data_IF_500162248086
#
_entry.id   IF_500162248086
#
_cell.length_a   1.000
_cell.length_b   1.000
_cell.length_c   1.000
_cell.angle_alpha   90.00
_cell.angle_beta   90.00
_cell.angle_gamma   90.00
#
_symmetry.space_group_name_H-M   'P 1'
#
loop_
_entity.id
_entity.type
_entity.pdbx_description
1 polymer ?
#
# COMPACT_ATOMS: atom_id res chain seq x y z
N UNK A 1 -2.47 8.57 -21.10
CA UNK A 1 -3.03 7.81 -19.95
C UNK A 1 -2.36 7.30 -19.55
N UNK A 2 -2.43 6.78 -18.33
CA UNK A 2 -1.30 5.85 -17.44
C UNK A 2 -2.35 4.71 -18.19
N UNK A 3 -1.48 3.74 -18.25
CA UNK A 3 -2.51 2.60 -18.32
C UNK A 3 -2.24 1.49 -17.47
N UNK A 4 -3.39 0.99 -17.07
CA UNK A 4 -4.05 -0.34 -16.09
C UNK A 4 -2.61 -1.07 -15.58
N UNK A 5 -2.12 -1.49 -16.54
CA UNK A 5 -1.02 -2.11 -16.44
C UNK A 5 0.66 -1.30 -15.63
N UNK A 6 0.66 -0.21 -16.18
CA UNK A 6 1.27 0.54 -15.13
C UNK A 6 1.43 0.48 -13.69
N UNK A 7 0.21 1.09 -13.40
CA UNK A 7 -0.26 1.04 -11.73
C UNK A 7 0.22 -0.72 -11.17
N UNK A 8 -0.64 -1.45 -12.03
CA UNK A 8 -0.48 -2.28 -11.33
C UNK A 8 1.03 -3.00 -11.44
N UNK A 9 2.14 -2.88 -11.84
CA UNK A 9 3.60 -3.15 -12.00
C UNK A 9 4.06 -2.09 -10.25
N UNK A 10 3.26 -1.01 -10.48
CA UNK A 10 3.89 0.13 -9.65
C UNK A 10 3.61 -0.57 -8.04
N UNK A 11 2.43 -1.19 -8.06
CA UNK A 11 1.69 -2.09 -6.97
C UNK A 11 2.08 -3.52 -6.60
N UNK A 12 2.92 -4.03 -7.52
CA UNK A 12 3.51 -5.05 -7.23
C UNK A 12 4.95 -4.89 -6.61
N UNK A 13 5.12 -3.90 -7.75
CA UNK A 13 6.98 -3.32 -7.44
C UNK A 13 7.09 -2.97 -5.80
N UNK A 14 6.05 -2.31 -5.24
CA UNK A 14 5.79 -2.07 -3.71
C UNK A 14 5.42 -2.98 -2.80
N UNK A 15 4.89 -4.28 -3.55
CA UNK A 15 4.98 -5.64 -2.75
C UNK A 15 6.46 -6.30 -2.57
N UNK A 16 6.91 -6.00 -3.40
CA UNK A 16 8.39 -6.58 -4.15
C UNK A 16 9.29 -6.04 -2.55
N UNK A 17 9.20 -4.55 -2.94
CA UNK A 17 10.15 -3.79 -1.94
C UNK A 17 9.62 -4.06 -0.46
N UNK A 18 8.63 -4.03 -0.38
CA UNK A 18 8.20 -4.11 1.61
C UNK A 18 8.32 -5.53 1.58
N UNK A 19 8.60 -6.46 1.08
CA UNK A 19 9.10 -8.50 0.79
C UNK A 19 10.43 -8.43 1.62
N UNK A 20 10.91 -7.92 0.40
CA UNK A 20 13.00 -7.56 0.44
C UNK A 20 13.05 -6.79 1.58
N UNK A 21 12.41 -5.85 2.24
CA UNK A 21 13.02 -5.00 3.59
C UNK A 21 12.65 -5.97 4.60
N UNK A 22 11.73 -6.65 4.55
CA UNK A 22 11.03 -7.26 5.75
C UNK A 22 11.59 -8.49 5.84
N UNK A 23 12.58 -9.11 5.01
CA UNK A 23 13.12 -10.24 4.82
C UNK A 23 14.40 -9.83 5.15
N UNK A 24 15.23 -8.59 4.79
CA UNK A 24 16.71 -7.82 5.54
C UNK A 24 16.53 -7.69 6.81
N UNK A 25 15.48 -7.00 7.05
CA UNK A 25 15.01 -6.92 9.34
C UNK A 25 14.86 -8.25 9.74
N UNK A 26 14.23 -9.18 9.10
CA UNK A 26 14.27 -10.43 9.92
C UNK A 26 15.73 -11.20 10.07
N UNK A 27 16.52 -11.39 8.78
CA UNK A 27 18.04 -11.15 8.84
C UNK A 27 18.91 -10.69 10.07
N UNK A 28 18.62 -9.46 10.11
CA UNK A 28 19.12 -8.43 11.35
C UNK A 28 17.74 -8.62 12.73
N UNK A 29 17.16 -9.59 13.01
CA UNK A 29 16.70 -9.74 14.19
C UNK A 29 15.27 -8.63 14.54
N UNK A 30 15.40 -8.12 13.55
CA UNK A 30 14.08 -7.05 13.93
C UNK A 30 12.71 -7.65 13.75
N UNK A 31 11.75 -6.78 13.88
CA UNK A 31 10.12 -7.38 14.23
C UNK A 31 9.69 -7.03 13.15
N UNK A 32 8.97 -8.23 12.52
CA UNK A 32 8.57 -7.77 10.62
C UNK A 32 6.58 -8.45 10.72
N UNK A 33 6.52 -8.57 11.52
CA UNK A 33 4.98 -9.38 11.92
C UNK A 33 3.75 -8.25 10.90
N UNK A 34 4.19 -7.11 11.66
CA UNK A 34 3.53 -5.95 11.23
C UNK A 34 3.07 -5.53 9.62
N UNK A 35 4.42 -5.78 9.31
CA UNK A 35 4.50 -5.39 8.10
C UNK A 35 3.86 -6.62 6.67
N UNK A 36 4.12 -7.77 7.66
CA UNK A 36 3.33 -8.59 6.66
C UNK A 36 1.84 -8.61 6.90
N UNK A 37 1.61 -9.05 8.26
CA UNK A 37 -0.11 -7.85 8.17
C UNK A 37 -0.33 -6.67 7.53
N UNK A 38 -0.16 -5.60 7.38
CA UNK A 38 0.04 -4.54 6.47
C UNK A 38 -0.53 -4.90 5.13
N UNK A 39 1.05 -5.74 4.33
CA UNK A 39 0.48 -6.02 3.11
C UNK A 39 -0.62 -6.52 2.95
N UNK A 40 -1.01 -7.84 4.03
CA UNK A 40 -2.38 -8.48 3.72
C UNK A 40 -3.61 -7.87 3.61
N UNK A 41 -3.46 -6.68 4.63
CA UNK A 41 -4.70 -5.92 4.83
C UNK A 41 -4.90 -4.96 3.35
N UNK A 42 -3.68 -4.41 3.05
CA UNK A 42 -3.28 -3.37 1.99
C UNK A 42 -4.53 -4.69 0.91
N UNK A 43 -3.76 -5.58 0.34
CA UNK A 43 -4.12 -6.53 -0.81
C UNK A 43 -6.04 -6.50 -0.27
N UNK A 44 -6.53 -6.90 0.86
CA UNK A 44 -7.66 -7.26 1.05
C UNK A 44 -8.78 -6.14 0.33
N UNK A 45 -8.17 -4.82 1.01
CA UNK A 45 -8.76 -3.62 1.06
C UNK A 45 -8.57 -2.85 -0.51
N UNK A 46 -7.88 -3.23 -0.96
CA UNK A 46 -7.35 -2.16 -2.25
C UNK A 46 -8.70 -2.79 -3.30
N UNK A 47 -9.18 -1.23 -4.03
CA UNK A 47 -10.07 -1.73 -5.05
C UNK A 47 -9.97 -2.30 -6.64
N UNK A 48 -10.45 -2.92 -6.73
CA UNK A 48 -10.39 -3.57 -8.37
C UNK A 48 -10.14 -2.81 -9.39
N UNK A 49 -9.26 -2.56 -9.85
CA UNK A 49 -8.48 -1.86 -11.44
C UNK A 49 -9.83 -2.42 -12.44
N UNK A 50 -10.36 -1.14 -12.25
CA UNK A 50 -11.79 -2.11 -13.74
C UNK A 50 -11.37 -0.88 -14.94
N UNK A 51 -12.06 -1.55 -15.76
CA UNK A 51 -11.67 -0.23 -16.98
C UNK A 51 -12.23 0.81 -17.31
N UNK A 52 -13.55 0.53 -16.68
CA UNK A 52 -14.55 1.65 -17.31
C UNK A 52 -14.36 3.14 -15.69
N UNK A 53 -13.41 3.07 -14.87
CA UNK A 53 -13.09 4.03 -14.14
C UNK A 53 -11.59 4.80 -14.68
N UNK A 54 -11.76 6.00 -14.73
CA UNK A 54 -10.83 6.71 -14.99
C UNK A 54 -9.20 6.55 -13.45
N UNK A 55 -8.20 6.68 -13.97
CA UNK A 55 -7.46 6.44 -12.81
C UNK A 55 -7.34 7.97 -12.00
N UNK A 56 -7.71 8.88 -12.03
CA UNK A 56 -8.15 10.27 -11.87
C UNK A 56 -9.49 10.13 -10.59
N UNK A 57 -10.02 9.01 -10.85
CA UNK A 57 -11.29 8.60 -9.88
C UNK A 57 -10.70 7.76 -9.18
N UNK A 58 -10.07 6.17 -9.47
CA UNK A 58 -9.70 5.33 -8.81
C UNK A 58 -8.69 5.48 -7.84
N UNK A 59 -7.74 6.34 -8.11
CA UNK A 59 -6.47 6.80 -7.17
C UNK A 59 -7.14 7.22 -6.12
N UNK A 60 -7.75 8.55 -5.96
CA UNK A 60 -8.65 9.28 -5.24
C UNK A 60 -9.18 8.16 -4.06
N UNK A 61 -9.79 7.20 -4.44
CA UNK A 61 -11.08 6.48 -3.63
C UNK A 61 -10.04 5.15 -3.86
N UNK A 62 -9.19 4.52 -3.82
CA UNK A 62 -8.08 3.78 -3.45
C UNK A 62 -7.19 4.42 -2.38
N UNK A 63 -6.88 5.47 -2.17
CA UNK A 63 -6.59 6.26 -0.89
C UNK A 63 -6.93 6.80 0.06
N UNK A 64 -8.35 7.06 -0.04
CA UNK A 64 -9.29 7.00 0.83
C UNK A 64 -9.61 5.49 1.69
N UNK A 65 -9.77 4.08 1.08
CA UNK A 65 -9.83 3.26 1.68
C UNK A 65 -8.35 2.92 2.36
N UNK A 66 -7.53 3.18 1.65
CA UNK A 66 -5.79 2.39 2.32
C UNK A 66 -6.28 3.39 3.77
N UNK A 67 -5.89 4.61 3.53
CA UNK A 67 -5.69 5.72 4.61
C UNK A 67 -6.83 5.61 5.97
N UNK A 68 -8.34 4.82 5.55
CA UNK A 68 -9.30 4.34 6.94
C UNK A 68 -8.66 3.38 7.56
N UNK A 69 -8.14 2.51 6.72
CA UNK A 69 -7.70 0.69 6.74
C UNK A 69 -6.22 0.88 7.84
N UNK A 70 -5.73 1.90 7.40
CA UNK A 70 -4.78 2.60 8.28
C UNK A 70 -4.56 2.56 9.63
N UNK A 71 -5.85 3.41 9.51
CA UNK A 71 -6.06 3.56 11.14
C UNK A 71 -7.09 2.68 12.23
N UNK A 72 -7.69 1.89 11.45
CA UNK A 72 -8.16 0.68 11.80
C UNK A 72 -7.05 -0.14 12.42
N UNK A 73 -6.01 -0.82 11.54
CA UNK A 73 -4.69 -1.60 11.64
C UNK A 73 -3.97 -1.17 13.09
N UNK A 74 -3.56 0.06 13.18
CA UNK A 74 -3.08 1.14 13.96
C UNK A 74 -3.57 0.31 15.24
N UNK A 75 -5.08 1.06 15.60
CA UNK A 75 -6.03 0.65 16.73
C UNK A 75 -5.61 -0.73 17.00
N UNK A 76 -6.01 -1.53 16.15
CA UNK A 76 -6.37 -3.08 16.60
C UNK A 76 -4.98 -3.49 17.00
N UNK A 77 -3.98 -3.38 16.38
CA UNK A 77 -2.65 -3.89 16.56
C UNK A 77 -1.93 -3.18 17.38
N UNK A 78 -2.23 -2.55 17.85
CA UNK A 78 -1.79 -1.36 18.71
C UNK A 78 -0.07 -1.17 18.28
N UNK A 79 0.10 -0.55 17.01
CA UNK A 79 1.06 -0.42 16.22
C UNK A 79 2.18 1.09 17.02
N UNK A 80 2.59 0.59 17.87
CA UNK A 80 3.01 1.52 18.71
C UNK A 80 4.37 2.18 18.21
N UNK A 81 5.34 1.06 17.19
CA UNK A 81 6.51 1.21 16.42
C UNK A 81 6.29 1.44 15.03
N UNK A 82 5.14 1.87 14.71
CA UNK A 82 4.37 2.41 13.65
C UNK A 82 5.03 1.65 12.07
N UNK A 83 5.54 0.54 12.32
CA UNK A 83 5.68 -0.20 10.83
C UNK A 83 4.62 -0.72 10.26
N UNK A 84 3.55 -1.34 10.58
CA UNK A 84 2.64 -1.65 9.91
C UNK A 84 1.55 -0.78 9.64
N UNK A 85 1.43 0.57 10.04
CA UNK A 85 0.84 1.66 9.54
C UNK A 85 1.85 2.68 8.75
N UNK A 86 3.24 2.33 8.80
CA UNK A 86 3.98 2.75 7.81
C UNK A 86 3.71 2.41 6.19
N UNK A 87 3.54 1.02 6.15
CA UNK A 87 3.30 0.21 4.62
C UNK A 87 2.02 1.06 4.33
N UNK A 88 1.04 1.05 5.04
CA UNK A 88 -0.38 1.98 4.18
C UNK A 88 -0.02 3.13 4.02
N UNK A 89 0.66 3.87 4.44
CA UNK A 89 1.21 5.52 4.08
C UNK A 89 2.03 5.26 3.21
N UNK A 90 3.50 5.02 2.79
CA UNK A 90 3.85 4.19 1.59
C UNK A 90 3.03 3.55 0.60
N UNK A 91 2.21 2.83 0.70
CA UNK A 91 1.66 2.48 -0.65
C UNK A 91 0.56 3.94 -0.86
N UNK A 92 -0.14 4.88 -0.13
CA UNK A 92 -0.38 6.09 -0.97
C UNK A 92 0.15 6.74 -1.15
N UNK A 93 1.62 7.44 -0.97
CA UNK A 93 2.80 7.86 -1.53
C UNK A 93 2.85 7.19 -3.23
N UNK A 94 2.89 5.98 -3.25
CA UNK A 94 3.19 5.33 -4.43
C UNK A 94 1.68 6.01 -5.53
N UNK A 95 0.97 5.51 -4.73
CA UNK A 95 -1.09 5.73 -5.30
C UNK A 95 -0.51 7.68 -5.67
N UNK A 96 -0.05 8.44 -4.32
CA UNK A 96 -0.25 9.76 -5.09
C UNK A 96 0.99 9.93 -6.11
N UNK A 97 1.92 9.26 -6.20
CA UNK A 97 2.88 9.91 -7.56
C UNK A 97 2.51 8.69 -8.69
N UNK A 98 1.72 8.26 -8.79
CA UNK A 98 0.91 7.79 -10.05
C UNK A 98 -0.27 8.66 -10.05
N UNK A 99 -0.93 9.31 -9.41
CA UNK A 99 -1.72 10.56 -9.46
C UNK A 99 -1.26 11.52 -10.21
N UNK A 100 -0.05 12.12 -10.19
CA UNK A 100 0.36 13.40 -10.14
C UNK A 100 1.04 12.92 -12.18
N UNK A 101 1.81 11.77 -12.32
CA UNK A 101 2.14 11.55 -13.65
C UNK A 101 0.97 11.27 -14.20
N UNK A 102 -0.17 10.92 -13.82
CA UNK A 102 -1.27 10.82 -14.86
C UNK A 102 -2.43 12.11 -15.15
N UNK A 103 -1.68 13.39 -14.47
CA UNK A 103 -1.95 14.86 -15.04
C UNK A 103 -1.67 15.35 -16.27
#
# INVERSE_FOLDING_TARGET
MLDSEIISQQIEKFYEDQYRGAQERTASGGPVSDIFSAMACIRQVMPELDQQTTLQQWIPHAMEIIMAERQKFRDENNDEAGWGSATFSEMAGVLYVLLQESS
#
